data_IF_616378280916
#
_entry.id   IF_616378280916
#
_cell.length_a   1.000
_cell.length_b   1.000
_cell.length_c   1.000
_cell.angle_alpha   90.00
_cell.angle_beta   90.00
_cell.angle_gamma   90.00
#
_symmetry.space_group_name_H-M   'P 1'
#
loop_
_entity.id
_entity.type
_entity.pdbx_description
1 polymer ?
#
# COMPACT_ATOMS: atom_id res chain seq x y z
N UNK A 1 -12.33 -9.30 37.48
CA UNK A 1 -11.64 -9.95 37.00
C UNK A 1 -12.03 -10.55 36.26
N UNK A 2 -12.51 -9.80 34.69
CA UNK A 2 -12.47 -10.83 33.49
C UNK A 2 -11.49 -11.31 32.67
N UNK A 3 -11.54 -12.92 33.36
CA UNK A 3 -10.33 -13.49 32.48
C UNK A 3 -10.13 -13.88 31.25
N UNK A 4 -9.20 -12.94 30.53
CA UNK A 4 -9.04 -13.16 29.00
C UNK A 4 -8.73 -14.01 28.57
N UNK A 5 -9.89 -14.87 27.77
CA UNK A 5 -9.63 -16.23 26.90
C UNK A 5 -7.87 -16.00 26.07
N UNK A 6 -7.45 -17.47 26.56
CA UNK A 6 -6.19 -17.53 25.89
C UNK A 6 -6.13 -17.47 24.62
N UNK A 7 -5.30 -17.26 23.70
CA UNK A 7 -4.77 -17.76 22.23
C UNK A 7 -4.99 -18.51 21.98
N UNK A 8 -5.52 -19.09 21.00
CA UNK A 8 -5.51 -20.53 20.62
C UNK A 8 -4.10 -21.63 19.73
N UNK A 9 -4.21 -22.67 20.51
CA UNK A 9 -2.60 -23.00 20.01
C UNK A 9 -2.56 -22.93 18.80
N UNK A 10 -0.76 -22.60 18.50
CA UNK A 10 -0.48 -22.71 17.33
C UNK A 10 -0.19 -24.13 16.85
N UNK A 11 -0.69 -24.76 15.31
CA UNK A 11 -0.51 -26.14 14.77
C UNK A 11 0.77 -25.68 13.23
N UNK A 12 2.01 -26.32 13.32
CA UNK A 12 2.23 -26.45 12.40
C UNK A 12 1.87 -26.97 11.12
N UNK A 13 1.51 -26.18 9.93
CA UNK A 13 1.31 -26.69 8.93
C UNK A 13 1.83 -27.79 7.83
N UNK A 14 3.01 -27.90 8.38
CA UNK A 14 4.49 -29.26 7.70
C UNK A 14 4.07 -30.34 8.32
N UNK A 15 3.78 -30.55 9.72
CA UNK A 15 4.16 -31.50 10.38
C UNK A 15 2.73 -31.76 11.95
N UNK A 16 2.02 -30.66 11.83
CA UNK A 16 0.75 -30.99 12.95
C UNK A 16 1.24 -30.88 14.19
N UNK A 17 2.23 -30.23 14.51
CA UNK A 17 2.70 -30.19 16.17
C UNK A 17 2.44 -29.13 16.93
N UNK A 18 1.45 -29.40 17.88
CA UNK A 18 0.93 -27.99 18.12
C UNK A 18 1.37 -27.89 19.68
N UNK A 19 1.89 -26.13 19.56
CA UNK A 19 2.34 -25.48 20.79
C UNK A 19 1.73 -24.40 21.28
N UNK A 20 1.52 -24.05 22.32
CA UNK A 20 1.11 -23.05 23.09
C UNK A 20 1.40 -21.55 22.70
N UNK A 21 3.19 -21.92 22.49
CA UNK A 21 3.86 -20.25 22.30
C UNK A 21 4.27 -20.55 20.32
N UNK A 22 3.90 -19.57 20.10
CA UNK A 22 4.49 -19.19 18.50
C UNK A 22 5.85 -19.22 18.29
N UNK A 23 6.30 -20.14 17.90
CA UNK A 23 8.02 -19.65 17.38
C UNK A 23 8.29 -19.55 15.96
N UNK A 24 9.57 -18.70 15.26
CA UNK A 24 9.67 -18.74 13.93
C UNK A 24 10.33 -19.55 13.63
N UNK A 25 11.01 -21.00 14.33
CA UNK A 25 11.13 -22.67 13.72
C UNK A 25 10.67 -23.35 14.74
N UNK A 26 9.86 -24.26 13.66
CA UNK A 26 9.10 -25.27 14.72
C UNK A 26 9.91 -26.47 14.86
N UNK A 27 9.71 -26.59 16.48
CA UNK A 27 10.55 -27.12 17.42
C UNK A 27 10.37 -28.78 17.05
N UNK A 28 9.82 -29.24 16.10
CA UNK A 28 9.41 -30.69 15.72
C UNK A 28 9.78 -30.91 14.99
N UNK A 29 9.86 -30.23 13.34
CA UNK A 29 10.50 -30.52 12.07
C UNK A 29 11.66 -29.39 11.59
N UNK A 30 11.94 -28.31 12.53
CA UNK A 30 12.74 -27.88 12.22
C UNK A 30 13.15 -26.58 11.23
N UNK A 31 11.74 -26.53 10.38
CA UNK A 31 11.28 -25.76 9.43
C UNK A 31 11.17 -24.75 9.77
N UNK A 32 11.23 -23.34 9.63
CA UNK A 32 11.18 -22.15 9.62
C UNK A 32 9.31 -21.80 9.00
N UNK A 33 8.74 -21.30 9.82
CA UNK A 33 7.35 -20.84 9.81
C UNK A 33 7.65 -19.40 8.35
N UNK A 34 6.80 -19.91 7.41
CA UNK A 34 6.45 -18.54 6.37
C UNK A 34 5.63 -18.71 6.80
N UNK A 35 5.00 -17.26 7.20
CA UNK A 35 3.62 -16.85 6.61
C UNK A 35 2.98 -16.91 5.57
N UNK A 36 2.02 -17.49 4.85
CA UNK A 36 1.82 -17.34 3.63
C UNK A 36 0.69 -16.08 3.69
N UNK A 37 0.90 -15.00 3.62
CA UNK A 37 -0.27 -14.14 3.43
C UNK A 37 -1.05 -14.34 2.18
N UNK A 38 -1.63 -15.22 2.04
CA UNK A 38 -3.05 -15.30 1.12
C UNK A 38 -3.80 -14.20 1.88
N UNK A 39 -4.15 -13.48 1.14
CA UNK A 39 -5.07 -12.04 1.84
C UNK A 39 -6.43 -12.94 1.52
N UNK A 40 -6.95 -13.69 2.31
CA UNK A 40 -8.43 -14.53 1.76
C UNK A 40 -9.18 -13.41 2.21
N UNK A 41 -9.26 -12.50 2.33
CA UNK A 41 -10.05 -11.40 2.56
C UNK A 41 -10.57 -10.82 1.15
N UNK A 42 -11.71 -11.01 0.73
CA UNK A 42 -12.18 -9.68 -0.34
C UNK A 42 -12.49 -8.60 0.27
N UNK A 43 -11.63 -7.82 -0.34
CA UNK A 43 -11.61 -6.23 0.03
C UNK A 43 -12.45 -6.19 -1.20
N UNK A 44 -13.59 -5.23 -0.38
CA UNK A 44 -14.36 -4.69 -1.31
C UNK A 44 -14.38 -3.92 -2.16
N UNK A 45 -13.84 -3.69 -3.80
CA UNK A 45 -13.55 -2.96 -4.55
C UNK A 45 -14.19 -1.71 -4.13
N UNK A 46 -13.28 -0.80 -4.08
CA UNK A 46 -13.55 0.41 -3.85
C UNK A 46 -14.46 1.24 -5.34
N UNK A 47 -15.48 1.33 -4.90
CA UNK A 47 -16.36 2.42 -6.64
C UNK A 47 -15.57 3.22 -6.69
N UNK A 48 -15.40 4.31 -6.06
CA UNK A 48 -14.81 5.48 -5.83
C UNK A 48 -13.73 5.65 -5.79
N UNK A 49 -13.25 5.31 -7.17
CA UNK A 49 -11.54 5.29 -7.11
C UNK A 49 -11.15 6.78 -7.27
N UNK A 50 -11.62 7.73 -6.39
CA UNK A 50 -11.18 9.50 -6.02
C UNK A 50 -9.96 9.49 -5.80
N UNK A 51 -8.91 8.58 -6.51
CA UNK A 51 -7.33 8.79 -7.05
C UNK A 51 -6.45 9.98 -7.46
N UNK A 52 -5.81 10.21 -6.91
CA UNK A 52 -4.38 11.01 -7.46
C UNK A 52 -4.61 11.95 -8.62
N UNK A 53 -5.66 11.09 -9.34
CA UNK A 53 -6.12 11.52 -10.79
C UNK A 53 -6.75 13.44 -11.21
N UNK A 54 -7.49 13.13 -9.83
CA UNK A 54 -8.11 14.82 -10.00
C UNK A 54 -7.63 16.12 -10.16
N UNK A 55 -6.81 15.92 -8.97
CA UNK A 55 -5.50 16.84 -8.54
C UNK A 55 -4.53 17.01 -9.78
N UNK A 56 -4.22 15.82 -10.25
CA UNK A 56 -3.62 16.31 -11.89
C UNK A 56 -4.09 16.82 -12.89
N UNK A 57 -5.18 16.95 -13.28
CA UNK A 57 -5.49 17.62 -14.39
C UNK A 57 -5.61 19.04 -13.93
N UNK A 58 -5.91 19.94 -13.08
CA UNK A 58 -6.22 20.77 -12.64
C UNK A 58 -4.42 21.71 -13.04
N UNK A 59 -3.53 20.92 -12.62
CA UNK A 59 -2.59 21.61 -12.45
C UNK A 59 -1.74 21.76 -13.74
N UNK A 60 -1.65 20.60 -14.35
CA UNK A 60 -1.25 20.39 -15.99
C UNK A 60 -2.22 21.69 -16.72
N UNK A 61 -3.50 22.04 -16.24
CA UNK A 61 -3.88 22.91 -16.92
C UNK A 61 -3.17 24.18 -17.24
N UNK A 62 -3.08 24.74 -15.40
CA UNK A 62 -2.14 25.67 -14.73
C UNK A 62 -0.68 25.58 -15.15
N UNK A 63 -0.04 24.85 -15.32
CA UNK A 63 1.21 24.75 -16.21
C UNK A 63 1.14 25.00 -17.31
N UNK A 64 0.61 24.87 -18.31
CA UNK A 64 0.45 24.99 -19.60
C UNK A 64 0.37 26.10 -19.60
N UNK A 65 -0.83 26.93 -19.34
CA UNK A 65 -0.61 28.56 -19.11
C UNK A 65 0.28 29.34 -19.32
N UNK A 66 0.72 29.04 -17.59
CA UNK A 66 2.26 29.86 -17.32
C UNK A 66 3.20 29.27 -18.66
N UNK A 67 3.13 28.13 -18.64
CA UNK A 67 4.61 28.18 -19.96
C UNK A 67 4.70 29.05 -21.47
N UNK A 68 2.79 29.32 -21.63
CA UNK A 68 2.79 29.45 -22.91
C UNK A 68 2.38 31.43 -22.71
N UNK A 69 2.09 31.79 -21.44
CA UNK A 69 2.84 33.02 -21.08
C UNK A 69 3.99 33.71 -20.42
N UNK A 70 5.42 33.11 -20.39
CA UNK A 70 6.29 33.25 -20.36
C UNK A 70 7.15 32.97 -21.65
N UNK A 71 6.47 32.47 -22.45
CA UNK A 71 6.94 32.30 -24.01
C UNK A 71 6.42 33.59 -24.87
N UNK A 72 5.31 34.29 -24.33
CA UNK A 72 4.82 35.46 -25.21
C UNK A 72 5.67 36.38 -24.49
N UNK A 73 6.11 36.38 -23.16
CA UNK A 73 6.60 37.77 -22.25
C UNK A 73 8.14 37.81 -23.02
N UNK A 74 8.57 36.49 -23.37
CA UNK A 74 10.05 36.23 -23.68
C UNK A 74 10.20 36.58 -25.24
N UNK A 75 9.54 36.17 -25.82
CA UNK A 75 9.31 36.52 -27.80
C UNK A 75 9.08 38.21 -27.29
N UNK A 76 8.38 39.16 -26.98
CA UNK A 76 7.41 39.97 -26.64
C UNK A 76 9.45 40.65 -26.26
N UNK A 77 9.82 40.56 -25.26
CA UNK A 77 10.69 41.23 -24.83
C UNK A 77 12.16 41.43 -26.01
N UNK A 78 12.29 40.26 -26.71
CA UNK A 78 13.54 40.07 -28.04
C UNK A 78 12.65 40.74 -29.09
N UNK A 79 11.65 41.37 -29.47
CA UNK A 79 10.98 42.11 -30.22
C UNK A 79 11.06 43.45 -29.71
N UNK A 80 11.08 44.23 -28.50
CA UNK A 80 11.19 45.24 -28.23
C UNK A 80 12.59 45.80 -27.80
N UNK A 81 13.75 45.02 -27.25
CA UNK A 81 15.19 45.14 -27.31
C UNK A 81 15.84 44.72 -28.60
#
# INVERSE_FOLDING_TARGET
MEERPSPPPFSCPHCGAVSETFRTVCPSCGRPYVRDYVDVRMHPRDSDLTGTFAYRRFWARVSLVIIVVVILLTVLMMIFF
#
